data_IF_705918137468
#
_entry.id   IF_705918137468
#
_cell.length_a   1.000
_cell.length_b   1.000
_cell.length_c   1.000
_cell.angle_alpha   90.00
_cell.angle_beta   90.00
_cell.angle_gamma   90.00
#
_symmetry.space_group_name_H-M   'P 1'
#
loop_
_entity.id
_entity.type
_entity.pdbx_description
1 polymer ?
#
# COMPACT_ATOMS: atom_id res chain seq x y z
N UNK A 1 8.33 -6.22 -27.10
CA UNK A 1 7.89 -5.91 -28.77
C UNK A 1 6.93 -6.07 -28.88
N UNK A 2 6.22 -5.86 -30.48
CA UNK A 2 5.22 -6.44 -30.95
C UNK A 2 5.24 -7.25 -32.25
N UNK A 3 4.82 -8.42 -31.94
CA UNK A 3 5.03 -9.44 -33.23
C UNK A 3 3.23 -9.21 -34.31
N UNK A 4 3.25 -9.12 -35.41
CA UNK A 4 2.23 -8.97 -36.51
C UNK A 4 2.04 -10.37 -36.99
N UNK A 5 0.93 -10.29 -36.36
CA UNK A 5 0.03 -11.52 -36.75
C UNK A 5 -1.50 -10.72 -37.99
N UNK A 6 -0.83 -10.86 -39.02
CA UNK A 6 -1.68 -10.84 -40.50
C UNK A 6 -1.97 -9.03 -39.91
N UNK A 7 -3.27 -8.22 -39.97
CA UNK A 7 -3.01 -6.87 -40.07
C UNK A 7 -3.15 -6.01 -38.45
N UNK A 8 -3.05 -7.28 -37.65
CA UNK A 8 -2.78 -7.13 -35.94
C UNK A 8 -1.82 -7.69 -35.13
N UNK A 9 -1.54 -6.61 -34.50
CA UNK A 9 -0.15 -6.40 -33.30
C UNK A 9 -0.40 -7.19 -32.21
N UNK A 10 0.29 -7.72 -32.02
CA UNK A 10 0.38 -8.67 -30.63
C UNK A 10 1.26 -8.58 -29.56
N UNK A 11 1.31 -7.37 -28.61
CA UNK A 11 2.14 -7.51 -27.78
C UNK A 11 3.28 -8.61 -27.02
N UNK A 12 4.32 -8.70 -27.86
CA UNK A 12 5.32 -9.72 -27.48
C UNK A 12 6.40 -9.55 -26.27
N UNK A 13 7.03 -10.30 -25.44
CA UNK A 13 7.64 -10.24 -24.47
C UNK A 13 6.92 -9.92 -23.03
N UNK A 14 5.82 -10.25 -23.19
CA UNK A 14 5.21 -9.90 -21.83
C UNK A 14 5.48 -11.31 -20.81
N UNK A 15 5.85 -10.93 -19.83
CA UNK A 15 6.26 -12.11 -18.66
C UNK A 15 5.10 -11.68 -17.79
N UNK A 16 4.55 -12.33 -17.13
CA UNK A 16 3.87 -13.26 -16.55
C UNK A 16 4.60 -13.57 -15.14
N UNK A 17 4.30 -12.62 -14.17
CA UNK A 17 5.01 -12.57 -12.43
C UNK A 17 3.65 -13.16 -11.63
N UNK A 18 3.73 -14.10 -11.27
CA UNK A 18 2.77 -14.64 -9.80
C UNK A 18 3.43 -14.65 -8.53
N UNK A 19 3.04 -13.55 -7.84
CA UNK A 19 3.61 -13.20 -6.90
C UNK A 19 2.87 -14.46 -6.10
N UNK A 20 3.78 -15.50 -5.25
CA UNK A 20 3.37 -16.26 -4.33
C UNK A 20 3.08 -15.78 -2.95
N UNK A 21 1.69 -15.74 -2.61
CA UNK A 21 1.60 -14.73 -1.16
C UNK A 21 1.24 -15.61 -0.36
N UNK A 22 1.30 -15.95 1.02
CA UNK A 22 0.69 -16.90 1.99
C UNK A 22 -0.66 -16.64 1.65
N UNK A 23 -1.49 -17.40 2.10
CA UNK A 23 -2.61 -17.47 1.96
C UNK A 23 -3.12 -16.94 3.56
N UNK A 24 -2.87 -15.98 4.03
CA UNK A 24 -3.28 -15.49 5.38
C UNK A 24 -4.47 -14.73 5.44
N UNK A 25 -5.69 -15.27 5.67
CA UNK A 25 -6.85 -14.21 6.29
C UNK A 25 -5.89 -12.95 6.85
N UNK A 26 -6.45 -11.56 6.46
CA UNK A 26 -5.35 -10.53 6.79
C UNK A 26 -6.23 -10.10 7.46
N UNK A 27 -7.85 -10.40 7.60
CA UNK A 27 -8.83 -9.64 8.78
C UNK A 27 -8.27 -10.72 9.99
N UNK A 28 -8.00 -11.87 10.09
CA UNK A 28 -7.62 -12.31 11.22
C UNK A 28 -6.61 -12.04 11.97
N UNK A 29 -5.65 -11.86 11.12
CA UNK A 29 -4.39 -10.92 11.19
C UNK A 29 -4.37 -9.95 12.61
N UNK A 30 -5.45 -8.82 12.19
CA UNK A 30 -5.78 -7.64 12.57
C UNK A 30 -6.69 -7.62 13.52
N UNK A 31 -7.49 -8.74 13.72
CA UNK A 31 -8.05 -9.06 15.03
C UNK A 31 -7.80 -9.76 15.95
N UNK A 32 -6.59 -10.60 15.52
CA UNK A 32 -5.77 -11.47 16.82
C UNK A 32 -4.94 -9.88 17.51
N UNK A 33 -4.03 -9.80 16.54
CA UNK A 33 -3.74 -8.42 16.98
C UNK A 33 -4.44 -7.25 18.06
N UNK A 34 -5.19 -6.92 17.77
CA UNK A 34 -6.08 -6.22 18.06
C UNK A 34 -6.59 -6.57 19.65
N UNK A 35 -6.99 -7.84 19.66
CA UNK A 35 -7.52 -8.71 20.92
C UNK A 35 -5.96 -8.70 21.79
N UNK A 36 -5.18 -9.13 21.68
CA UNK A 36 -3.70 -9.33 21.73
C UNK A 36 -3.41 -7.80 22.68
N UNK A 37 -3.65 -6.84 21.85
CA UNK A 37 -3.21 -5.31 22.55
C UNK A 37 -4.08 -5.03 23.46
N UNK A 38 -5.65 -5.54 23.57
CA UNK A 38 -6.21 -5.16 24.39
C UNK A 38 -5.85 -6.13 25.76
N UNK A 39 -6.21 -7.49 25.54
CA UNK A 39 -5.42 -8.41 26.73
C UNK A 39 -4.39 -7.56 27.60
N UNK A 40 -3.26 -7.90 26.99
CA UNK A 40 -2.22 -7.70 27.26
C UNK A 40 -1.64 -5.79 27.73
N UNK A 41 -3.02 -4.73 27.57
CA UNK A 41 -2.65 -3.72 27.27
C UNK A 41 -1.33 -3.24 27.06
N UNK A 42 -0.82 -3.42 25.95
CA UNK A 42 0.18 -2.97 25.04
C UNK A 42 -0.71 -2.56 23.39
N UNK A 43 0.21 -0.95 23.48
CA UNK A 43 -0.10 -0.87 22.11
C UNK A 43 0.32 -1.24 21.06
N UNK A 44 -0.07 -1.51 19.72
CA UNK A 44 0.48 -2.09 18.56
C UNK A 44 1.38 -0.83 17.97
N UNK A 45 2.45 -1.45 17.87
CA UNK A 45 3.95 -0.58 17.24
C UNK A 45 3.29 -0.07 15.70
N UNK A 46 2.47 -1.12 15.47
CA UNK A 46 2.29 -1.03 13.71
C UNK A 46 1.03 -0.57 12.91
N UNK A 47 0.04 -0.87 14.28
CA UNK A 47 -1.56 -0.12 14.11
C UNK A 47 -1.71 0.44 15.33
N UNK A 48 -1.70 1.76 15.32
CA UNK A 48 -2.31 2.92 16.01
C UNK A 48 -2.54 3.90 15.56
N UNK A 49 -3.12 4.97 15.88
CA UNK A 49 -4.16 5.84 15.71
C UNK A 49 -2.89 7.02 15.08
N UNK A 50 -1.56 7.05 15.97
CA UNK A 50 -0.31 7.53 15.07
C UNK A 50 0.28 6.82 13.93
N UNK A 51 -0.10 6.08 13.46
CA UNK A 51 1.01 5.40 12.26
C UNK A 51 -0.54 5.61 11.19
N UNK A 52 -1.93 5.52 11.83
CA UNK A 52 -2.79 5.66 10.64
C UNK A 52 -3.04 7.10 9.97
N UNK A 53 -2.62 7.97 10.92
CA UNK A 53 -2.54 9.76 11.04
C UNK A 53 -1.36 10.04 9.99
N UNK A 54 -0.33 9.24 9.98
CA UNK A 54 0.88 9.40 9.35
C UNK A 54 1.12 9.25 7.99
N UNK A 55 0.03 7.81 7.71
CA UNK A 55 -0.67 7.13 6.91
C UNK A 55 -1.44 8.35 6.18
N UNK A 56 -2.48 8.51 6.65
CA UNK A 56 -3.04 9.27 5.64
C UNK A 56 -2.44 11.12 5.38
N UNK A 57 -1.23 11.33 5.90
CA UNK A 57 -0.73 12.39 5.35
C UNK A 57 0.03 12.34 4.27
N UNK A 58 0.41 11.43 4.43
CA UNK A 58 1.49 10.76 3.24
C UNK A 58 0.26 10.82 1.74
N UNK A 59 -0.35 10.01 2.07
CA UNK A 59 -1.71 9.72 1.27
C UNK A 59 -2.20 10.79 0.14
N UNK A 60 -2.07 11.88 1.58
CA UNK A 60 -2.83 13.30 1.03
C UNK A 60 -1.17 14.22 -0.11
N UNK A 61 -0.48 13.98 0.40
CA UNK A 61 0.48 14.64 -0.08
C UNK A 61 0.98 13.81 -1.70
N UNK A 62 0.84 12.54 -1.63
CA UNK A 62 0.94 11.51 -2.64
C UNK A 62 -0.32 12.22 -3.79
N UNK A 63 -1.62 12.26 -2.92
CA UNK A 63 -2.75 12.37 -4.19
C UNK A 63 -2.64 14.24 -4.57
N UNK A 64 -2.14 15.17 -3.89
CA UNK A 64 -1.46 16.21 -4.24
C UNK A 64 -0.54 16.25 -4.94
N UNK A 65 0.30 15.79 -5.32
CA UNK A 65 1.53 15.70 -6.07
C UNK A 65 0.74 15.28 -7.23
N UNK A 66 0.55 13.64 -7.58
CA UNK A 66 -0.38 13.43 -8.60
C UNK A 66 -0.97 14.77 -9.22
N UNK A 67 -2.09 15.49 -8.77
CA UNK A 67 -2.74 16.56 -9.16
C UNK A 67 -1.93 17.44 -9.80
N UNK A 68 -0.11 17.55 -9.27
CA UNK A 68 0.31 18.63 -9.63
C UNK A 68 1.91 18.18 -10.75
N UNK A 69 0.78 16.87 -11.44
CA UNK A 69 1.78 16.05 -12.24
C UNK A 69 2.97 15.34 -12.06
N UNK A 70 3.15 15.21 -10.87
CA UNK A 70 4.08 14.41 -10.39
C UNK A 70 5.24 15.00 -9.47
N UNK A 71 4.85 16.31 -9.15
CA UNK A 71 5.93 17.23 -8.49
C UNK A 71 5.89 16.64 -7.36
N UNK A 72 7.20 16.59 -6.46
CA UNK A 72 7.24 16.08 -4.84
C UNK A 72 6.80 17.22 -4.42
N UNK A 73 6.00 16.61 -3.49
CA UNK A 73 5.22 17.17 -2.09
C UNK A 73 6.04 16.84 -0.78
N UNK A 74 6.50 18.04 0.47
CA UNK A 74 7.02 17.57 1.73
C UNK A 74 5.90 17.10 2.30
N UNK A 75 6.21 15.76 2.92
CA UNK A 75 4.94 15.09 3.99
C UNK A 75 5.17 16.21 5.14
N UNK A 76 4.51 16.83 5.68
CA UNK A 76 4.96 17.17 6.93
C UNK A 76 4.99 16.49 8.27
N UNK A 77 5.43 16.58 9.25
CA UNK A 77 5.88 15.63 10.54
C UNK A 77 4.36 16.01 11.23
N UNK A 78 3.69 15.45 11.83
CA UNK A 78 2.74 14.94 12.63
C UNK A 78 3.44 15.61 14.29
N UNK A 79 2.99 16.27 14.95
CA UNK A 79 3.26 16.36 16.60
C UNK A 79 2.88 15.19 17.27
N UNK A 80 3.81 14.24 18.48
CA UNK A 80 3.85 13.26 18.70
C UNK A 80 2.97 13.65 20.17
#
# INVERSE_FOLDING_TARGET
YFEQNGEYFIPAGQHREVLDLESFEPLYSVCDRFLNSVRLSQPSSISSGWVGAQLVHILTCLSQSLHQGGVPVTVPQLPK
#
